data_IF_407138407914
#
_entry.id   IF_407138407914
#
_cell.length_a   1.000
_cell.length_b   1.000
_cell.length_c   1.000
_cell.angle_alpha   90.00
_cell.angle_beta   90.00
_cell.angle_gamma   90.00
#
_symmetry.space_group_name_H-M   'P 1'
#
loop_
_entity.id
_entity.type
_entity.pdbx_description
1 polymer ?
#
# COMPACT_ATOMS: atom_id res chain seq x y z
N UNK A 1 -12.37 38.78 2.72
CA UNK A 1 -11.33 37.62 3.43
C UNK A 1 -10.07 38.18 3.11
N UNK A 2 -9.31 38.56 3.84
CA UNK A 2 -7.55 38.68 3.72
C UNK A 2 -6.54 37.87 2.97
N UNK A 3 -6.11 38.04 2.09
CA UNK A 3 -5.51 37.15 1.24
C UNK A 3 -4.18 36.77 2.09
N UNK A 4 -3.54 37.34 3.20
CA UNK A 4 -2.68 37.02 3.96
C UNK A 4 -2.88 35.75 5.00
N UNK A 5 -4.29 36.05 5.43
CA UNK A 5 -4.75 35.22 6.47
C UNK A 5 -5.06 33.62 5.46
N UNK A 6 -5.70 33.69 4.48
CA UNK A 6 -5.58 32.43 3.55
C UNK A 6 -4.36 31.83 3.37
N UNK A 7 -3.55 32.54 3.18
CA UNK A 7 -1.86 32.16 2.82
C UNK A 7 -1.12 31.21 4.30
N UNK A 8 -1.15 32.40 5.58
CA UNK A 8 -0.86 31.61 6.77
C UNK A 8 -1.85 30.26 7.42
N UNK A 9 -3.21 30.29 6.74
CA UNK A 9 -4.20 29.20 6.93
C UNK A 9 -3.11 27.66 6.42
N UNK A 10 -3.36 28.17 5.15
CA UNK A 10 -2.52 27.15 4.19
C UNK A 10 -1.54 26.57 4.48
N UNK A 11 -0.53 27.49 5.02
CA UNK A 11 0.78 27.19 5.65
C UNK A 11 0.99 26.57 6.57
N UNK A 12 0.09 26.55 7.68
CA UNK A 12 -0.52 26.00 8.96
C UNK A 12 -1.20 24.65 8.71
N UNK A 13 -1.73 24.34 7.75
CA UNK A 13 -2.77 23.57 7.41
C UNK A 13 -1.35 22.11 6.52
N UNK A 14 -0.65 22.45 5.52
CA UNK A 14 0.30 21.54 5.02
C UNK A 14 0.98 20.79 5.89
N UNK A 15 1.50 21.26 7.22
CA UNK A 15 2.43 20.15 8.24
C UNK A 15 2.43 19.65 8.21
N UNK A 16 1.17 19.22 9.27
CA UNK A 16 0.59 17.82 9.63
C UNK A 16 0.70 17.24 8.22
N UNK A 17 -0.15 17.78 7.31
CA UNK A 17 0.24 16.90 6.32
C UNK A 17 1.70 16.05 6.02
N UNK A 18 2.46 16.67 5.86
CA UNK A 18 3.83 16.66 5.34
C UNK A 18 4.56 15.95 6.32
N UNK A 19 3.92 15.86 7.51
CA UNK A 19 4.77 15.00 9.00
C UNK A 19 3.87 13.57 8.92
N UNK A 20 3.02 13.64 8.44
CA UNK A 20 2.24 12.64 7.93
C UNK A 20 3.04 11.51 6.45
N UNK A 21 3.26 12.11 5.77
CA UNK A 21 3.51 11.54 4.40
C UNK A 21 5.28 11.62 4.88
N UNK A 22 5.70 12.01 5.47
CA UNK A 22 7.39 11.81 5.75
C UNK A 22 7.10 10.46 6.43
N UNK A 23 6.36 9.88 7.86
CA UNK A 23 5.97 9.25 8.62
C UNK A 23 5.90 7.64 7.79
N UNK A 24 5.51 7.63 7.12
CA UNK A 24 4.93 6.59 5.67
C UNK A 24 5.29 6.56 4.75
N UNK A 25 6.57 7.62 4.30
CA UNK A 25 7.79 7.13 3.42
C UNK A 25 8.94 6.29 3.41
N UNK A 26 9.38 5.62 2.86
CA UNK A 26 11.05 5.01 3.09
C UNK A 26 11.60 6.47 2.39
N UNK A 27 13.11 6.57 2.89
CA UNK A 27 13.80 7.15 3.14
C UNK A 27 14.58 6.78 1.47
N UNK A 28 14.43 5.71 1.39
CA UNK A 28 15.13 5.05 -0.18
C UNK A 28 14.21 5.71 -1.41
N UNK A 29 13.33 5.84 -0.98
CA UNK A 29 12.13 6.55 -2.29
C UNK A 29 12.73 7.75 -2.03
N UNK A 30 12.03 8.57 -1.15
CA UNK A 30 12.73 9.97 -0.61
C UNK A 30 13.44 10.17 -1.72
N UNK A 31 14.83 9.88 -1.52
CA UNK A 31 16.42 9.83 -1.87
C UNK A 31 16.13 9.87 -3.29
N UNK A 32 15.38 8.55 -4.04
CA UNK A 32 15.17 8.60 -5.28
C UNK A 32 14.79 9.71 -5.69
N UNK A 33 13.01 10.27 -5.12
CA UNK A 33 13.04 10.71 -5.81
C UNK A 33 13.52 12.39 -5.52
N UNK A 34 14.22 12.72 -4.81
CA UNK A 34 15.14 14.37 -4.66
C UNK A 34 15.91 14.38 -5.93
N UNK A 35 16.71 13.04 -5.96
CA UNK A 35 18.00 13.40 -7.36
C UNK A 35 17.34 13.42 -8.71
N UNK A 36 15.96 12.75 -8.29
CA UNK A 36 14.89 12.50 -10.01
C UNK A 36 14.21 14.21 -9.96
N UNK A 37 13.80 14.75 -9.00
CA UNK A 37 14.02 16.33 -9.11
C UNK A 37 14.38 17.18 -9.22
N UNK A 38 15.86 17.29 -8.69
CA UNK A 38 16.84 17.50 -9.22
C UNK A 38 17.56 17.84 -10.10
N UNK A 39 17.26 16.36 -11.12
CA UNK A 39 17.62 16.08 -12.71
C UNK A 39 17.15 17.05 -13.80
N UNK A 40 15.68 17.29 -13.02
CA UNK A 40 14.40 17.59 -13.87
C UNK A 40 14.50 19.25 -14.30
N UNK A 41 14.81 19.60 -13.19
CA UNK A 41 14.65 21.13 -12.92
C UNK A 41 15.96 22.12 -13.12
N UNK A 42 15.22 22.88 -13.35
CA UNK A 42 16.44 24.48 -13.59
C UNK A 42 17.61 24.34 -12.74
N UNK A 43 18.76 24.87 -12.65
CA UNK A 43 19.77 24.99 -12.17
C UNK A 43 19.38 25.86 -10.60
N UNK A 44 18.32 26.87 -10.23
CA UNK A 44 18.45 27.76 -9.89
C UNK A 44 17.58 27.27 -8.69
N UNK A 45 17.08 26.21 -9.36
CA UNK A 45 15.55 25.73 -8.20
C UNK A 45 16.32 24.02 -7.48
N UNK A 46 17.17 23.80 -7.82
CA UNK A 46 18.05 22.56 -7.42
C UNK A 46 18.44 22.78 -6.16
N UNK A 47 19.03 23.97 -5.83
CA UNK A 47 19.75 24.70 -4.38
C UNK A 47 18.50 24.43 -3.39
N UNK A 48 17.62 24.36 -3.69
CA UNK A 48 16.71 24.91 -2.60
C UNK A 48 15.96 23.67 -1.90
N UNK A 49 16.22 22.54 -2.74
CA UNK A 49 15.11 21.43 -2.76
C UNK A 49 15.93 20.40 -1.92
N UNK A 50 14.65 20.05 -1.13
CA UNK A 50 14.63 18.85 0.28
C UNK A 50 14.74 17.50 0.13
N UNK A 51 14.69 17.02 0.61
CA UNK A 51 13.86 15.75 0.65
C UNK A 51 12.54 15.96 1.45
N UNK A 52 12.15 16.63 2.31
CA UNK A 52 10.93 17.11 2.60
C UNK A 52 10.00 17.65 1.77
N UNK A 53 10.75 18.02 0.91
CA UNK A 53 9.58 18.98 0.02
C UNK A 53 8.37 18.11 -1.17
N UNK A 54 6.78 18.80 -0.73
CA UNK A 54 5.84 17.55 -1.42
C UNK A 54 6.42 17.37 -2.35
N UNK A 55 6.94 17.54 -3.64
CA UNK A 55 7.48 16.75 -4.90
C UNK A 55 8.20 15.84 -4.51
N UNK A 56 8.79 16.12 -3.69
CA UNK A 56 9.79 14.27 -3.36
C UNK A 56 8.63 13.67 -2.53
N UNK A 57 8.34 13.79 -1.29
CA UNK A 57 7.47 13.19 -0.33
C UNK A 57 6.00 12.74 -0.93
N UNK A 58 5.35 13.11 -1.61
CA UNK A 58 4.22 12.75 -2.03
C UNK A 58 4.41 11.61 -3.07
N UNK A 59 5.10 11.66 -4.10
CA UNK A 59 5.45 10.10 -4.76
C UNK A 59 6.02 9.54 -4.41
N UNK A 60 6.95 9.65 -3.40
CA UNK A 60 8.04 8.66 -2.44
C UNK A 60 6.39 7.95 -1.44
N UNK A 61 6.01 8.64 -0.79
CA UNK A 61 4.37 8.35 0.31
C UNK A 61 3.85 6.91 -1.24
N UNK A 62 3.29 7.32 -2.38
CA UNK A 62 2.50 6.73 -2.81
C UNK A 62 3.44 5.63 -3.37
N UNK A 63 4.99 5.30 -3.65
CA UNK A 63 6.00 4.00 -3.96
C UNK A 63 5.50 2.93 -2.89
N UNK A 64 6.33 3.58 -1.55
CA UNK A 64 5.88 3.49 0.05
C UNK A 64 4.61 2.55 0.24
N UNK A 65 3.78 3.51 0.16
CA UNK A 65 2.16 2.24 0.39
C UNK A 65 2.22 1.34 -0.67
N UNK A 66 2.44 1.68 -2.33
CA UNK A 66 1.81 0.69 -3.17
C UNK A 66 2.68 -0.56 -2.81
N UNK A 67 4.38 -0.35 -2.19
CA UNK A 67 4.68 -1.63 -1.80
C UNK A 67 4.35 -2.59 -0.62
N UNK A 68 3.66 -1.42 0.48
CA UNK A 68 3.10 -2.11 1.20
C UNK A 68 1.95 -3.10 1.13
N UNK A 69 1.11 -2.17 0.21
CA UNK A 69 -0.23 -2.90 -0.11
C UNK A 69 -0.10 -4.24 -1.23
N UNK A 70 1.11 -4.51 -1.50
CA UNK A 70 1.19 -5.44 -2.27
C UNK A 70 1.80 -6.15 -1.44
N UNK A 71 2.66 -6.32 -0.23
CA UNK A 71 3.22 -7.41 0.33
C UNK A 71 1.92 -7.69 1.20
N UNK A 72 0.84 -7.15 2.21
CA UNK A 72 -0.10 -7.29 2.61
C UNK A 72 -0.80 -7.79 1.37
N UNK A 73 -1.61 -7.49 0.29
CA UNK A 73 -2.19 -8.81 -0.64
C UNK A 73 -1.91 -9.92 -0.83
N UNK A 74 -0.18 -9.99 -0.72
CA UNK A 74 0.28 -10.99 -0.98
C UNK A 74 0.04 -12.15 -0.14
N UNK A 75 0.31 -12.05 1.24
CA UNK A 75 0.09 -12.39 3.06
C UNK A 75 -1.27 -12.89 3.24
N UNK A 76 -1.92 -11.94 2.28
CA UNK A 76 -3.50 -12.73 2.16
C UNK A 76 -3.81 -13.82 1.18
N UNK A 77 -3.37 -13.76 0.30
CA UNK A 77 -3.58 -14.32 -0.98
C UNK A 77 -2.41 -16.03 -0.52
N UNK A 78 -2.01 -16.03 0.13
CA UNK A 78 -1.30 -17.45 0.57
C UNK A 78 -2.00 -18.03 1.09
N UNK A 79 -2.89 -17.99 2.18
CA UNK A 79 -4.04 -19.34 2.81
C UNK A 79 -4.95 -19.82 1.93
N UNK A 80 -5.16 -18.99 0.99
CA UNK A 80 -6.05 -19.03 -0.18
C UNK A 80 -5.42 -19.85 -1.46
N UNK A 81 -3.98 -20.10 -1.49
CA UNK A 81 -3.34 -19.95 -2.91
C UNK A 81 -3.12 -22.02 -1.76
N UNK A 82 -2.77 -21.92 -0.53
CA UNK A 82 -2.83 -23.18 0.08
C UNK A 82 -3.99 -24.17 -0.51
N UNK A 83 -4.86 -23.54 0.10
CA UNK A 83 -6.35 -23.82 -0.43
C UNK A 83 -6.55 -24.98 -1.37
N UNK A 84 -6.44 -24.28 -2.86
CA UNK A 84 -5.96 -24.36 -4.17
C UNK A 84 -5.30 -25.50 -4.26
N UNK A 85 -3.92 -25.64 -3.79
CA UNK A 85 -2.88 -26.58 -3.95
C UNK A 85 -3.39 -27.47 -3.07
N UNK A 86 -4.24 -27.83 -1.82
CA UNK A 86 -4.34 -29.04 -1.54
C UNK A 86 -5.40 -29.07 -2.12
N UNK A 87 -6.93 -28.65 -2.49
CA UNK A 87 -7.71 -29.17 -3.15
C UNK A 87 -7.83 -29.71 -4.38
N UNK A 88 -6.56 -29.24 -5.39
CA UNK A 88 -6.01 -29.80 -6.40
C UNK A 88 -5.87 -31.02 -6.59
N UNK A 89 -4.53 -31.23 -5.28
CA UNK A 89 -3.53 -32.68 -5.16
C UNK A 89 -5.30 -33.81 -4.86
N UNK A 90 -5.89 -33.27 -3.75
CA UNK A 90 -7.13 -34.16 -3.66
C UNK A 90 -7.88 -34.78 -4.89
N UNK A 91 -8.54 -33.99 -5.55
CA UNK A 91 -8.62 -34.26 -6.77
C UNK A 91 -8.77 -34.90 -7.61
N UNK A 92 -7.13 -34.69 -7.77
CA UNK A 92 -6.12 -35.55 -8.69
C UNK A 92 -5.97 -36.76 -7.99
N UNK A 93 -5.97 -37.36 -6.38
CA UNK A 93 -6.10 -38.32 -5.73
C UNK A 93 -7.14 -39.47 -6.47
N UNK A 94 -7.99 -38.49 -6.25
CA UNK A 94 -9.40 -39.29 -6.46
C UNK A 94 -9.72 -39.39 -7.84
N UNK A 95 -8.81 -39.21 -9.11
CA UNK A 95 -9.23 -39.39 -10.23
C UNK A 95 -10.08 -38.47 -11.10
N UNK A 96 -10.16 -37.45 -10.09
CA UNK A 96 -11.46 -36.20 -10.74
C UNK A 96 -11.13 -35.46 -11.56
N UNK A 97 -10.34 -35.82 -12.47
CA UNK A 97 -9.48 -34.69 -13.41
C UNK A 97 -10.60 -33.70 -14.38
N UNK A 98 -12.01 -34.02 -14.65
CA UNK A 98 -12.85 -33.63 -15.15
C UNK A 98 -13.46 -32.08 -14.33
N UNK A 99 -13.34 -31.76 -13.14
CA UNK A 99 -14.29 -31.42 -12.42
C UNK A 99 -12.49 -30.06 -11.95
N UNK A 100 -13.35 -28.93 -12.17
CA UNK A 100 -12.41 -27.69 -12.20
C UNK A 100 -11.92 -27.50 -10.49
N UNK A 101 -10.84 -27.85 -9.93
CA UNK A 101 -10.14 -27.31 -8.34
C UNK A 101 -10.61 -26.35 -8.37
N UNK A 102 -10.90 -25.01 -8.78
CA UNK A 102 -11.31 -24.02 -8.77
C UNK A 102 -12.75 -23.66 -8.18
N UNK A 103 -13.50 -24.20 -8.75
CA UNK A 103 -15.09 -24.32 -8.42
C UNK A 103 -15.04 -25.35 -7.37
N UNK A 104 -14.29 -26.20 -6.75
CA UNK A 104 -14.57 -26.60 -5.38
C UNK A 104 -13.45 -26.21 -4.18
N UNK A 105 -12.48 -25.33 -5.25
CA UNK A 105 -12.31 -25.21 -3.58
C UNK A 105 -13.23 -23.36 -3.19
N UNK A 106 -13.45 -22.70 -3.87
CA UNK A 106 -14.53 -21.88 -3.86
C UNK A 106 -15.06 -21.64 -2.53
N UNK A 107 -15.88 -22.46 -2.69
CA UNK A 107 -16.62 -22.43 -1.18
C UNK A 107 -15.44 -22.67 0.18
N UNK A 108 -14.74 -23.36 -0.23
CA UNK A 108 -13.42 -23.37 1.11
C UNK A 108 -12.95 -22.24 1.57
N UNK A 109 -12.51 -21.72 0.76
CA UNK A 109 -11.92 -20.08 0.75
C UNK A 109 -12.86 -19.68 1.51
N UNK A 110 -14.30 -18.93 0.62
CA UNK A 110 -15.44 -17.71 1.54
C UNK A 110 -15.68 -18.60 2.57
N UNK A 111 -16.09 -19.91 3.04
CA UNK A 111 -15.78 -20.44 4.81
C UNK A 111 -14.89 -19.88 5.48
N UNK A 112 -13.58 -20.13 5.09
CA UNK A 112 -12.71 -20.03 6.14
C UNK A 112 -12.33 -18.32 6.29
N UNK A 113 -12.72 -17.53 4.68
CA UNK A 113 -12.57 -15.91 5.37
C UNK A 113 -13.92 -15.55 6.38
N UNK A 114 -14.80 -16.39 6.09
CA UNK A 114 -15.89 -15.21 7.31
C UNK A 114 -15.59 -16.63 8.26
N UNK A 115 -15.21 -17.50 8.34
CA UNK A 115 -14.84 -17.84 9.76
C UNK A 115 -13.57 -17.49 10.51
N UNK A 116 -12.88 -16.93 10.09
CA UNK A 116 -11.81 -15.94 10.59
C UNK A 116 -12.52 -14.40 10.24
N UNK A 117 -13.67 -14.12 10.81
CA UNK A 117 -13.87 -12.78 10.37
C UNK A 117 -12.65 -11.49 9.51
N UNK A 118 -12.51 -11.93 8.66
CA UNK A 118 -11.70 -11.44 7.54
C UNK A 118 -11.56 -10.19 7.90
N UNK A 119 -13.05 -9.70 7.10
CA UNK A 119 -13.39 -8.46 7.05
C UNK A 119 -12.47 -7.70 8.57
N UNK A 120 -12.94 -7.92 9.58
CA UNK A 120 -12.77 -6.99 10.70
C UNK A 120 -11.01 -7.17 10.93
N UNK A 121 -10.58 -8.64 10.39
CA UNK A 121 -8.90 -8.59 10.70
C UNK A 121 -8.07 -7.63 9.75
N UNK A 122 -8.48 -7.20 8.58
CA UNK A 122 -8.33 -6.59 7.99
C UNK A 122 -8.69 -5.34 7.92
N UNK A 123 -9.75 -4.68 8.29
CA UNK A 123 -9.91 -3.61 8.73
C UNK A 123 -9.04 -2.85 9.42
N UNK A 124 -9.34 -3.43 10.74
CA UNK A 124 -8.31 -2.92 12.00
C UNK A 124 -7.17 -3.07 11.98
N UNK A 125 -6.04 -4.18 11.24
CA UNK A 125 -4.93 -4.40 10.72
C UNK A 125 -4.48 -3.14 10.00
N UNK A 126 -5.39 -2.80 9.43
CA UNK A 126 -4.79 -1.68 8.15
C UNK A 126 -5.24 0.34 8.97
N UNK A 127 -6.11 0.16 9.76
CA UNK A 127 -6.33 1.30 10.97
C UNK A 127 -5.04 1.12 11.53
N UNK A 128 -4.73 0.56 11.97
CA UNK A 128 -3.49 0.03 13.46
C UNK A 128 -1.94 0.41 12.76
N UNK A 129 -2.04 0.31 11.29
CA UNK A 129 -0.63 0.93 10.29
C UNK A 129 -0.54 2.41 10.49
N UNK A 130 -1.89 2.59 10.47
CA UNK A 130 -1.57 4.70 10.41
C UNK A 130 -1.79 5.08 11.71
N UNK A 131 -2.54 4.33 12.62
CA UNK A 131 -2.87 4.68 14.02
C UNK A 131 -1.60 5.18 14.74
#
# INVERSE_FOLDING_TARGET
MDTARLLALVEAGKEPLRTFLIAHSNNAERGFFLKSAQRLLPPARRADLSVDDFIVIVPAFTVSELTAAFQIGFLIFLPFLIIDLVVANILLALGMMMMSPTTVSLPFKLLLFVLIDGWAKLVHGLVLTYG
#
